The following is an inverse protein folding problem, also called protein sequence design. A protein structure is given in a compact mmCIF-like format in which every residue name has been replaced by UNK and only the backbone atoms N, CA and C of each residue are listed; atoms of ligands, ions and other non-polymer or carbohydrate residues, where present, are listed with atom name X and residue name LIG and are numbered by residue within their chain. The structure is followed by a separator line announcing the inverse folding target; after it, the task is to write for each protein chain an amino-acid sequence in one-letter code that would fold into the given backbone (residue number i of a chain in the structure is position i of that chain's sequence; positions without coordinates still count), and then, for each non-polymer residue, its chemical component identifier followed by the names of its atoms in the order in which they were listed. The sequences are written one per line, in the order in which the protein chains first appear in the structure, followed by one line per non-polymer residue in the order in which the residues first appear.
data_IF_541236231605
#
_entry.id   IF_541236231605
#
_cell.length_a   1.000
_cell.length_b   1.000
_cell.length_c   1.000
_cell.angle_alpha   90.00
_cell.angle_beta   90.00
_cell.angle_gamma   90.00
#
_symmetry.space_group_name_H-M   'P 1'
#
loop_
_entity.id
_entity.type
_entity.pdbx_description
1 polymer ?
#
# COMPACT_ATOMS: atom_id res chain seq x y z
N UNK A 1 -6.99 -8.99 -0.75
CA UNK A 1 -8.39 -9.32 -2.14
C UNK A 1 -8.32 -10.65 -2.50
N UNK A 2 -9.37 -11.08 -3.20
CA UNK A 2 -9.48 -12.64 -3.95
C UNK A 2 -9.11 -12.21 -5.56
N UNK A 3 -9.23 -12.95 -6.25
CA UNK A 3 -8.16 -12.56 -7.99
C UNK A 3 -9.83 -12.17 -8.71
N UNK A 4 -11.03 -11.60 -7.89
CA UNK A 4 -12.11 -10.81 -8.50
C UNK A 4 -12.21 -9.45 -8.29
N UNK A 5 -11.17 -8.78 -7.28
CA UNK A 5 -10.98 -7.68 -6.88
C UNK A 5 -10.44 -6.18 -7.96
N UNK A 6 -11.91 -5.74 -8.38
CA UNK A 6 -11.72 -5.22 -9.40
C UNK A 6 -10.37 -3.50 -8.83
N UNK A 7 -9.56 -3.33 -9.04
CA UNK A 7 -8.74 -2.16 -8.38
C UNK A 7 -8.48 -1.35 -9.79
N UNK A 8 -8.95 -0.14 -9.70
CA UNK A 8 -8.68 0.86 -10.70
C UNK A 8 -7.19 1.38 -10.68
N UNK A 9 -6.33 0.36 -11.96
CA UNK A 9 -5.24 0.89 -11.95
C UNK A 9 -4.75 2.01 -12.37
N UNK A 10 -5.57 2.83 -13.00
CA UNK A 10 -5.50 4.25 -13.98
C UNK A 10 -5.34 4.77 -13.09
N UNK A 11 -5.73 5.00 -11.99
CA UNK A 11 -5.49 6.01 -10.96
C UNK A 11 -4.77 5.85 -9.17
N UNK A 12 -3.56 6.49 -9.44
CA UNK A 12 -2.57 6.14 -8.32
C UNK A 12 -3.47 5.84 -6.74
N UNK A 13 -4.50 7.47 -6.52
CA UNK A 13 -4.95 7.49 -5.60
C UNK A 13 -5.77 6.38 -4.85
N UNK A 14 -6.79 5.61 -6.18
CA UNK A 14 -7.39 4.72 -6.35
C UNK A 14 -6.77 3.54 -5.34
N UNK A 15 -5.55 2.85 -5.84
CA UNK A 15 -4.65 2.30 -5.76
C UNK A 15 -4.43 2.48 -4.08
N UNK A 16 -3.65 3.86 -3.66
CA UNK A 16 -3.66 4.08 -2.02
C UNK A 16 -4.82 3.96 -1.49
N UNK A 17 -6.14 4.24 -2.08
CA UNK A 17 -6.49 3.80 -0.84
C UNK A 17 -7.61 2.50 -0.82
N UNK A 18 -7.20 1.28 -1.67
CA UNK A 18 -7.40 0.50 -1.62
C UNK A 18 -6.75 -0.74 -1.05
N UNK A 19 -4.91 -0.12 -0.85
CA UNK A 19 -3.93 -0.77 -0.43
C UNK A 19 -4.25 -0.36 1.42
N UNK A 20 -4.11 1.40 1.27
CA UNK A 20 -4.74 1.75 3.06
C UNK A 20 -5.26 0.72 3.44
N UNK A 21 -6.79 0.72 3.50
CA UNK A 21 -8.17 0.08 3.38
C UNK A 21 -7.51 -1.26 4.09
N UNK A 22 -6.49 -1.82 3.19
CA UNK A 22 -6.06 -3.42 3.61
C UNK A 22 -5.32 -3.20 4.87
N UNK A 23 -4.37 -2.47 4.45
CA UNK A 23 -3.28 -2.09 5.73
C UNK A 23 -3.72 -1.50 7.58
N UNK A 24 -5.52 -0.64 7.51
CA UNK A 24 -5.76 -0.29 8.23
C UNK A 24 -6.80 -1.52 8.88
N UNK A 25 -7.20 -2.30 8.15
CA UNK A 25 -8.65 -3.05 8.20
C UNK A 25 -8.51 -5.08 8.40
N UNK A 26 -7.68 -4.98 7.30
CA UNK A 26 -7.12 -6.56 7.21
C UNK A 26 -6.25 -7.35 7.93
N UNK A 27 -6.48 -7.92 9.29
CA UNK A 27 -5.61 -7.54 10.58
C UNK A 27 -5.51 -9.29 10.39
N UNK A 28 -6.22 -9.93 9.50
CA UNK A 28 -6.10 -11.47 9.79
C UNK A 28 -4.97 -11.71 8.28
N UNK A 29 -4.74 -11.07 7.40
CA UNK A 29 -4.26 -10.97 6.31
C UNK A 29 -2.63 -10.66 6.35
N UNK A 30 -2.67 -9.20 7.07
CA UNK A 30 -1.80 -8.46 7.03
C UNK A 30 -0.98 -8.79 8.50
N UNK A 31 -0.30 -9.24 8.77
CA UNK A 31 0.30 -8.93 10.09
C UNK A 31 0.80 -7.43 10.44
N UNK A 32 0.53 -6.88 11.21
CA UNK A 32 0.96 -5.92 11.25
C UNK A 32 2.19 -5.87 11.68
N UNK A 33 3.35 -6.45 12.22
CA UNK A 33 4.60 -6.40 12.02
C UNK A 33 5.44 -6.17 10.91
N UNK A 34 4.66 -6.42 10.02
CA UNK A 34 5.91 -6.26 9.10
C UNK A 34 5.84 -4.80 7.39
N UNK A 35 5.27 -3.54 8.46
CA UNK A 35 5.14 -2.14 7.94
C UNK A 35 4.96 -2.76 6.20
N UNK A 36 3.87 -2.91 5.61
CA UNK A 36 4.17 -3.36 4.46
C UNK A 36 3.82 -1.97 3.39
N UNK A 37 4.34 -2.32 2.41
CA UNK A 37 4.13 -1.10 1.24
C UNK A 37 3.05 -0.70 0.86
N UNK A 38 2.58 0.68 0.98
CA UNK A 38 1.09 0.92 0.66
C UNK A 38 0.73 1.12 -0.62
N UNK A 39 1.73 0.32 -1.61
CA UNK A 39 1.00 -0.01 -2.82
C UNK A 39 0.83 -1.28 -3.65
N UNK A 40 1.64 -1.77 -2.65
CA UNK A 40 1.95 -3.17 -3.44
C UNK A 40 1.52 -4.67 -2.18
N UNK A 41 1.15 -3.89 -0.59
CA UNK A 41 1.27 -4.78 0.06
C UNK A 41 2.93 -5.34 0.53
N UNK A 42 4.08 -5.59 -0.10
CA UNK A 42 4.84 -6.10 0.22
C UNK A 42 5.53 -5.67 1.08
N UNK A 43 5.75 -6.71 2.52
CA UNK A 43 6.79 -6.12 3.64
C UNK A 43 8.41 -5.23 3.65
N UNK A 44 8.52 -4.83 4.03
CA UNK A 44 9.90 -4.10 3.70
C UNK A 44 10.40 -5.59 4.47
N UNK A 45 12.16 -5.49 3.95
CA UNK A 45 12.96 -4.91 2.51
C UNK A 45 12.60 -4.78 1.52
N UNK A 46 11.51 -5.88 1.36
CA UNK A 46 11.21 -6.41 0.05
C UNK A 46 10.99 -5.16 -1.01
N UNK A 47 9.96 -4.14 -0.75
CA UNK A 47 9.63 -2.67 -1.05
C UNK A 47 10.20 -1.79 -0.62
N UNK A 48 10.91 -0.95 -1.27
CA UNK A 48 11.91 0.15 -0.41
C UNK A 48 10.89 1.10 -1.28
N UNK A 49 10.57 2.14 -0.47
CA UNK A 49 10.74 3.75 -1.36
C UNK A 49 12.01 4.83 -1.14
N UNK A 50 12.02 5.42 -1.96
CA UNK A 50 13.02 6.31 -1.78
C UNK A 50 12.69 7.64 -1.96
N UNK A 51 12.69 8.55 -0.87
CA UNK A 51 12.01 9.97 -1.37
C UNK A 51 13.20 10.66 -1.90
N UNK A 52 13.07 11.88 -2.80
CA UNK A 52 13.83 12.64 -3.30
C UNK A 52 13.52 14.19 -3.04
N UNK A 53 13.92 15.03 -2.80
CA UNK A 53 14.00 16.59 -3.15
C UNK A 53 13.25 16.74 -4.51
N UNK A 54 12.34 17.28 -4.45
CA UNK A 54 12.18 18.54 -5.83
C UNK A 54 12.87 19.82 -5.61
N UNK A 55 13.31 20.45 -6.86
CA UNK A 55 14.40 21.58 -7.30
C UNK A 55 13.25 22.79 -6.70
N UNK A 56 13.51 23.54 -5.96
CA UNK A 56 12.62 25.09 -5.96
C UNK A 56 12.24 25.07 -4.70
N UNK A 57 12.28 26.30 -4.16
CA UNK A 57 11.93 26.85 -2.98
C UNK A 57 10.69 26.19 -2.35
N UNK A 58 9.85 25.65 -2.93
CA UNK A 58 8.39 25.31 -2.26
C UNK A 58 7.58 24.15 -2.87
N UNK A 59 8.89 22.86 -3.20
CA UNK A 59 8.30 21.89 -3.56
C UNK A 59 8.29 20.76 -2.75
N UNK A 60 8.87 20.88 -2.00
CA UNK A 60 8.47 19.54 -0.88
C UNK A 60 9.34 18.49 -1.17
N UNK A 61 8.78 17.38 -1.12
CA UNK A 61 9.43 15.79 -1.60
C UNK A 61 8.41 15.08 -2.18
N UNK A 62 9.20 13.93 -3.39
CA UNK A 62 8.51 13.33 -4.47
C UNK A 62 9.24 12.02 -4.36
N UNK A 63 8.37 11.00 -4.30
CA UNK A 63 9.09 9.40 -4.40
C UNK A 63 10.17 9.24 -5.86
N UNK A 64 11.47 8.94 -5.43
CA UNK A 64 12.18 8.84 -6.10
C UNK A 64 11.64 7.35 -6.77
N UNK A 65 11.49 7.49 -8.39
CA UNK A 65 11.21 6.52 -8.93
C UNK A 65 11.82 5.59 -9.73
N UNK A 66 13.18 5.81 -9.35
CA UNK A 66 14.37 5.35 -10.18
C UNK A 66 14.95 4.16 -8.96
N UNK A 67 15.12 4.93 -7.42
CA UNK A 67 15.12 4.00 -6.54
C UNK A 67 14.55 3.22 -5.79
N UNK A 68 13.49 3.88 -6.01
CA UNK A 68 11.95 2.95 -5.13
C UNK A 68 12.15 1.69 -6.26
N UNK A 69 12.01 0.45 -5.24
CA UNK A 69 11.62 -1.00 -6.13
C UNK A 69 10.20 -1.34 -6.03
N UNK A 70 9.22 -0.25 -5.94
CA UNK A 70 8.03 -0.99 -6.09
C UNK A 70 7.35 -1.14 -7.85
N UNK A 71 6.67 -2.87 -7.96
CA UNK A 71 6.57 -2.36 -8.78
C UNK A 71 5.00 -1.86 -9.43
N UNK A 72 4.53 -1.08 -8.39
CA UNK A 72 3.02 -0.41 -8.56
C UNK A 72 3.57 1.33 -9.16
N UNK A 73 4.96 1.09 -8.81
CA UNK A 73 4.99 2.61 -8.83
C UNK A 73 5.68 2.86 -10.31
N UNK A 74 4.13 3.76 -11.04
CA UNK A 74 4.36 3.52 -12.44
C UNK A 74 5.21 5.35 -12.71
N UNK A 75 5.68 5.12 -13.68
CA UNK A 75 6.51 6.80 -13.73
C UNK A 75 5.55 7.55 -14.46
N UNK A 76 4.55 7.81 -15.07
CA UNK A 76 3.33 8.25 -15.24
C UNK A 76 2.56 9.15 -14.14
N UNK A 77 2.45 7.98 -13.13
CA UNK A 77 1.43 8.60 -11.83
C UNK A 77 2.58 9.17 -11.34
N UNK A 78 3.06 10.57 -11.73
CA UNK A 78 3.13 11.87 -10.47
C UNK A 78 2.29 12.53 -10.11
N UNK A 79 1.71 11.66 -9.36
CA UNK A 79 0.83 12.85 -8.13
C UNK A 79 1.40 13.41 -7.37
N UNK A 80 0.99 14.80 -7.12
CA UNK A 80 2.29 15.69 -6.14
C UNK A 80 1.86 15.09 -5.05
N UNK A 81 3.03 14.73 -4.65
CA UNK A 81 2.97 14.25 -2.84
C UNK A 81 2.11 15.04 -1.90
N UNK A 82 2.09 16.19 -2.18
CA UNK A 82 1.68 17.08 -1.02
C UNK A 82 0.25 17.20 -1.12
N UNK A 83 -0.32 16.88 -2.23
CA UNK A 83 -2.04 16.38 -2.40
C UNK A 83 -2.76 14.60 -1.65
N UNK A 84 -1.60 14.16 -2.13
CA UNK A 84 -1.45 12.59 -1.37
C UNK A 84 -1.68 12.91 0.06
N UNK A 85 -0.87 13.84 0.64
CA UNK A 85 -0.73 13.50 1.99
C UNK A 85 -1.62 14.37 3.04
N UNK A 86 -2.98 14.99 2.29
CA UNK A 86 -3.78 15.99 2.73
C UNK A 86 -5.40 15.28 2.37
N UNK A 87 -5.56 14.25 3.76
CA UNK A 87 -6.89 13.54 3.63
C UNK A 87 -8.32 14.72 3.33
N UNK A 88 -8.87 14.32 1.88
CA UNK A 88 -9.89 15.11 1.85
C UNK A 88 -10.93 14.71 2.12
N UNK A 89 -12.59 15.06 1.65
CA UNK A 89 -13.42 14.33 1.62
C UNK A 89 -13.91 13.58 0.16
N UNK A 90 -12.76 14.04 -0.76
CA UNK A 90 -12.77 13.29 -2.35
C UNK A 90 -12.31 12.52 -2.20
N UNK A 91 -10.93 12.63 -1.49
CA UNK A 91 -9.82 10.89 -1.35
C UNK A 91 -9.53 11.51 0.15
N UNK A 92 -9.56 10.10 0.91
CA UNK A 92 -9.81 10.20 2.28
C UNK A 92 -8.64 9.63 2.74
N UNK A 93 -6.99 9.40 2.24
CA UNK A 93 -6.59 9.03 2.07
C UNK A 93 -5.28 9.76 2.11
N UNK A 94 -4.33 9.90 3.30
CA UNK A 94 -2.98 10.36 3.95
C UNK A 94 -2.09 9.36 3.72
N UNK A 95 -2.25 8.17 3.32
CA UNK A 95 -1.47 7.49 3.43
C UNK A 95 0.04 7.50 2.49
N UNK A 96 1.08 8.65 2.73
CA UNK A 96 2.14 8.59 1.86
C UNK A 96 3.44 8.21 2.35
N UNK A 97 4.61 7.99 1.99
CA UNK A 97 5.71 7.07 2.60
C UNK A 97 6.57 8.75 3.40
N UNK A 98 6.87 8.51 4.23
CA UNK A 98 7.49 9.71 5.15
C UNK A 98 8.96 9.25 5.65
N UNK A 99 9.94 10.34 5.61
CA UNK A 99 11.22 9.88 6.69
C UNK A 99 10.51 9.53 8.20
N UNK A 100 11.22 8.48 8.37
CA UNK A 100 11.09 8.85 10.34
C UNK A 100 12.28 9.36 10.44
N UNK A 101 11.82 10.39 11.65
CA UNK A 101 12.97 11.20 11.99
C UNK A 101 13.65 11.06 13.55
N UNK A 102 13.91 9.61 13.68
CA UNK A 102 14.57 8.84 14.76
C UNK A 102 15.54 7.84 14.11
N UNK A 103 15.26 7.63 12.53
CA UNK A 103 15.95 6.85 11.73
C UNK A 103 16.19 6.95 10.35
N UNK A 104 17.06 6.61 9.18
CA UNK A 104 16.90 7.16 8.45
C UNK A 104 16.23 6.11 7.39
N UNK A 105 14.91 5.68 7.93
CA UNK A 105 13.94 4.54 7.13
C UNK A 105 12.92 5.70 6.34
N UNK A 106 12.48 4.67 5.66
CA UNK A 106 11.20 6.03 5.23
C UNK A 106 10.03 4.51 4.96
N UNK A 107 8.93 5.06 5.75
CA UNK A 107 7.68 4.50 6.07
C UNK A 107 6.53 5.43 5.48
N UNK A 108 5.69 4.04 4.93
CA UNK A 108 4.09 4.80 4.95
C UNK A 108 2.95 5.05 5.83
N UNK A 109 2.79 6.42 6.19
CA UNK A 109 2.16 7.14 7.09
C UNK A 109 1.36 6.49 7.50
N UNK A 110 0.42 5.30 7.85
CA UNK A 110 -0.35 4.51 8.64
C UNK A 110 0.24 3.30 8.88
N UNK A 111 1.77 3.29 8.95
CA UNK A 111 2.56 2.69 9.49
C UNK A 111 3.02 2.74 10.46
N UNK A 112 3.52 4.55 10.34
CA UNK A 112 4.81 4.80 11.62
C UNK A 112 4.16 4.81 13.44
N UNK A 113 2.79 3.96 13.45
CA UNK A 113 2.92 4.52 15.07
C UNK A 113 3.43 2.91 15.06
N UNK A 114 3.09 1.72 14.63
CA UNK A 114 3.83 0.42 14.77
C UNK A 114 5.44 0.67 14.29
N UNK A 115 5.83 1.29 13.33
CA UNK A 115 7.16 1.62 13.39
C UNK A 115 7.79 2.15 14.58
N UNK A 116 7.07 3.16 15.01
CA UNK A 116 7.68 3.16 16.70
C UNK A 116 7.98 2.48 17.69
N UNK A 117 6.82 1.55 17.63
CA UNK A 117 6.20 1.03 18.59
C UNK A 117 7.69 -0.15 18.67
N UNK A 118 8.09 -0.69 17.15
CA UNK A 118 8.96 -1.69 17.62
C UNK A 118 10.29 -1.32 16.84
N UNK A 119 10.81 -0.07 16.40
CA UNK A 119 11.71 0.16 15.96
C UNK A 119 12.21 1.51 17.15
N UNK A 120 11.85 1.59 17.85
CA UNK A 120 12.49 2.78 18.65
C UNK A 120 11.52 2.60 20.01
N UNK A 121 11.14 1.33 20.39
CA UNK A 121 10.18 1.07 21.62
C UNK A 121 9.24 2.34 22.31
N UNK A 122 8.85 3.01 21.55
CA UNK A 122 8.11 4.25 21.70
C UNK A 122 6.59 3.89 22.13
N UNK A 123 5.89 3.69 23.46
CA UNK A 123 5.04 2.67 23.90
C UNK A 123 3.31 3.76 23.34
N UNK A 124 3.94 4.69 23.84
CA UNK A 124 2.50 5.65 24.16
C UNK A 124 3.00 7.01 23.14
N UNK A 125 1.70 6.89 22.40
CA UNK A 125 1.74 8.28 21.44
C UNK A 125 2.36 9.60 22.12
N UNK A 126 2.03 9.89 23.31
CA UNK A 126 2.41 10.85 23.72
C UNK A 126 4.11 11.41 23.11
N UNK A 127 5.12 9.84 23.42
CA UNK A 127 6.31 9.69 23.00
C UNK A 127 6.65 10.37 21.66
N UNK A 128 5.60 10.01 20.73
CA UNK A 128 5.57 10.25 19.41
C UNK A 128 6.41 11.76 18.63
N UNK A 129 7.28 11.55 17.79
CA UNK A 129 7.20 12.76 17.47
C UNK A 129 6.48 14.23 17.34
N UNK A 130 6.90 15.30 17.55
CA UNK A 130 5.48 16.27 17.54
C UNK A 130 4.94 16.49 16.17
N UNK A 131 5.71 16.47 15.54
CA UNK A 131 4.82 16.46 13.84
C UNK A 131 4.06 15.60 13.14
N UNK A 132 4.05 14.42 14.00
CA UNK A 132 3.10 13.19 13.86
C UNK A 132 1.87 13.18 14.65
N UNK A 133 2.33 13.73 16.28
CA UNK A 133 0.80 14.07 17.04
C UNK A 133 0.44 12.36 17.32
N UNK A 134 -0.52 12.42 18.53
CA UNK A 134 -0.75 11.28 19.37
C UNK A 134 -1.80 10.29 17.88
N UNK A 135 -2.48 10.95 17.18
CA UNK A 135 -3.28 10.63 16.53
C UNK A 135 -3.06 10.61 14.97
N UNK A 136 -1.81 9.82 14.33
CA UNK A 136 -1.20 9.55 13.29
C UNK A 136 -1.86 9.73 11.93
N UNK A 137 -3.45 9.67 12.53
CA UNK A 137 -4.66 9.07 11.47
C UNK A 137 -5.83 9.76 11.85
N UNK A 138 -6.39 11.01 11.62
CA UNK A 138 -7.71 11.87 12.13
C UNK A 138 -8.75 10.33 11.98
N UNK A 139 -9.87 10.48 13.63
CA UNK A 139 -10.82 9.77 13.14
C UNK A 139 -12.03 9.95 11.57
N UNK A 140 -11.84 10.95 11.46
CA UNK A 140 -12.81 11.35 10.39
C UNK A 140 -11.89 10.64 8.84
N UNK A 141 -10.76 10.58 9.28
CA UNK A 141 -10.28 9.95 7.85
C UNK A 141 -10.55 8.19 7.98
N UNK A 142 -9.89 7.62 9.08
CA UNK A 142 -10.36 6.43 9.62
C UNK A 142 -11.87 5.62 9.48
N UNK A 143 -12.58 7.09 9.52
CA UNK A 143 -14.33 6.30 9.21
C UNK A 143 -14.73 6.34 7.90
N UNK A 144 -13.97 7.05 6.99
CA UNK A 144 -13.89 7.09 5.38
C UNK A 144 -13.28 5.99 4.97
N UNK A 145 -11.79 5.45 5.46
CA UNK A 145 -11.63 4.42 4.87
C UNK A 145 -12.30 3.07 5.43
N UNK A 146 -12.98 2.82 6.38
CA UNK A 146 -13.99 2.14 6.68
C UNK A 146 -14.91 2.06 5.75
N UNK A 147 -15.73 2.87 5.08
CA UNK A 147 -16.14 2.66 3.97
C UNK A 147 -15.76 2.44 2.87
N UNK A 148 -14.56 2.34 2.59
CA UNK A 148 -13.85 1.80 1.17
C UNK A 148 -13.39 0.36 1.78
N UNK A 149 -13.06 0.14 3.08
CA UNK A 149 -13.31 -0.95 3.29
C UNK A 149 -14.41 -1.66 3.59
N UNK A 150 -15.55 -1.71 3.75
CA UNK A 150 -16.84 -2.14 3.58
C UNK A 150 -16.82 -2.54 1.88
N UNK A 151 -16.70 -1.99 1.47
CA UNK A 151 -16.71 -1.95 -0.32
C UNK A 151 -15.83 -3.23 -0.60
N UNK A 152 -14.56 -3.36 -0.66
CA UNK A 152 -13.98 -3.94 -0.79
C UNK A 152 -13.69 -5.34 -0.40
N UNK A 153 -14.89 -5.63 0.91
CA UNK A 153 -14.83 -7.18 1.96
C UNK A 153 -16.60 -7.45 1.08
N UNK A 154 -17.02 -6.40 0.69
CA UNK A 154 -18.59 -6.87 0.38
C UNK A 154 -18.77 -6.70 -1.28
N UNK A 155 -17.68 -6.78 -2.14
CA UNK A 155 -17.61 -6.30 -3.57
C UNK A 155 -18.96 -6.32 -4.04
N UNK A 156 -20.02 -5.82 -4.73
CA UNK A 156 -21.28 -6.00 -5.14
C UNK A 156 -20.99 -6.24 -6.29
N UNK A 157 -22.18 -7.31 -6.52
CA UNK A 157 -21.65 -8.25 -7.89
C UNK A 157 -22.08 -7.37 -8.78
N UNK A 158 -21.13 -6.72 -9.66
CA UNK A 158 -21.52 -5.86 -10.95
C UNK A 158 -22.28 -7.12 -11.71
N UNK A 159 -23.66 -7.00 -12.02
CA UNK A 159 -24.23 -8.04 -12.86
C UNK A 159 -24.24 -7.84 -14.47
N UNK A 160 -23.23 -8.69 -15.22
CA UNK A 160 -22.56 -8.45 -16.22
C UNK A 160 -23.86 -7.69 -17.36
N UNK A 161 -23.59 -6.42 -17.08
CA UNK A 161 -24.47 -5.62 -18.71
C UNK A 161 -24.70 -6.75 -19.83
N UNK A 162 -25.64 -7.40 -19.81
CA UNK A 162 -25.80 -8.41 -21.26
C UNK A 162 -24.95 -8.53 -22.32
N UNK A 163 -23.95 -8.66 -22.66
CA UNK A 163 -23.57 -8.49 -24.11
C UNK A 163 -23.90 -10.17 -24.68
N UNK A 164 -24.66 -9.70 -25.65
CA UNK A 164 -24.99 -10.47 -26.83
C UNK A 164 -23.79 -11.35 -26.91
N UNK A 165 -24.14 -12.82 -26.54
CA UNK A 165 -23.40 -13.76 -26.55
C UNK A 165 -22.92 -13.69 -28.20
N UNK A 166 -21.95 -13.88 -28.71
CA UNK A 166 -21.22 -14.91 -30.04
C UNK A 166 -19.72 -15.33 -29.11
N UNK A 167 -19.45 -16.82 -29.28
CA UNK A 167 -18.75 -17.97 -28.65
C UNK A 167 -17.54 -17.38 -28.94
N UNK A 168 -16.44 -17.63 -27.85
CA UNK A 168 -15.78 -18.96 -27.85
C UNK A 168 -15.15 -18.85 -26.14
N UNK A 169 -15.09 -19.49 -25.56
CA UNK A 169 -14.85 -20.18 -24.02
C UNK A 169 -13.51 -21.17 -24.18
N UNK A 170 -12.58 -19.57 -23.87
CA UNK A 170 -11.51 -20.35 -24.17
C UNK A 170 -11.03 -20.67 -22.78
N UNK A 171 -11.29 -22.19 -22.22
CA UNK A 171 -11.03 -22.83 -20.87
C UNK A 171 -9.51 -22.45 -20.61
N UNK A 172 -8.87 -21.72 -20.00
CA UNK A 172 -7.95 -21.19 -19.31
C UNK A 172 -7.74 -22.02 -18.43
N UNK A 173 -6.67 -23.63 -18.63
CA UNK A 173 -6.63 -24.73 -17.57
C UNK A 173 -5.63 -23.97 -15.97
N UNK A 174 -5.99 -24.99 -15.21
CA UNK A 174 -5.54 -24.37 -13.72
C UNK A 174 -4.07 -24.30 -13.58
N UNK A 175 -2.58 -24.54 -14.75
CA UNK A 175 -2.04 -24.77 -14.96
C UNK A 175 -1.27 -22.79 -15.00
N UNK A 176 -2.12 -21.52 -15.62
CA UNK A 176 -1.84 -20.54 -15.36
C UNK A 176 -2.14 -20.17 -13.96
N UNK A 177 -3.08 -20.32 -12.91
CA UNK A 177 -2.94 -19.83 -11.61
C UNK A 177 -1.99 -19.79 -10.88
N UNK A 178 -0.57 -21.17 -11.15
CA UNK A 178 0.54 -20.79 -10.48
C UNK A 178 1.47 -20.29 -10.78
N UNK A 179 1.50 -18.85 -11.49
CA UNK A 179 2.58 -18.05 -12.08
C UNK A 179 2.73 -16.94 -10.56
N UNK A 180 1.37 -16.66 -9.66
CA UNK A 180 1.11 -16.23 -8.68
C UNK A 180 2.12 -17.31 -7.40
N UNK A 181 1.58 -18.38 -7.38
CA UNK A 181 2.15 -19.72 -6.35
C UNK A 181 3.76 -19.78 -6.59
N UNK A 182 4.29 -19.70 -7.77
CA UNK A 182 5.81 -20.39 -8.27
C UNK A 182 6.61 -18.61 -7.82
N UNK A 183 6.53 -17.78 -7.40
CA UNK A 183 7.17 -16.78 -7.13
C UNK A 183 7.25 -17.06 -5.31
N UNK A 184 6.37 -17.55 -4.95
CA UNK A 184 7.04 -18.04 -3.66
C UNK A 184 8.05 -19.42 -3.28
N UNK A 185 7.42 -20.26 -4.21
CA UNK A 185 8.76 -21.67 -4.21
C UNK A 185 10.11 -21.11 -4.75
N UNK A 186 10.20 -20.61 -6.23
CA UNK A 186 11.51 -20.19 -6.09
C UNK A 186 12.11 -19.76 -5.29
N UNK A 187 11.96 -18.96 -4.10
CA UNK A 187 12.68 -18.72 -3.33
C UNK A 187 12.81 -19.36 -1.91
N UNK A 188 12.05 -20.38 -1.68
CA UNK A 188 12.14 -21.42 -0.53
C UNK A 188 13.64 -22.43 -1.12
N UNK A 189 13.61 -22.70 -2.28
CA UNK A 189 14.74 -23.69 -2.76
C UNK A 189 15.95 -22.24 -2.80
N UNK A 190 16.00 -21.59 -3.07
CA UNK A 190 17.39 -20.78 -2.96
C UNK A 190 17.70 -20.43 -1.48
N UNK A 191 16.99 -20.35 -0.58
CA UNK A 191 17.37 -19.81 0.74
C UNK A 191 17.55 -21.37 1.36
N UNK A 192 17.31 -22.52 0.80
CA UNK A 192 17.98 -24.04 1.10
C UNK A 192 19.17 -24.20 0.84
N UNK A 193 19.67 -23.70 -1.01
CA UNK A 193 20.82 -24.10 -1.09
C UNK A 193 21.88 -23.26 -0.69
N UNK A 194 21.59 -22.18 0.42
CA UNK A 194 22.59 -21.11 0.79
C UNK A 194 22.88 -21.62 2.13
N UNK A 195 22.33 -22.79 2.67
CA UNK A 195 22.59 -23.44 4.15
C UNK A 195 23.59 -24.58 3.81
N UNK A 196 23.68 -24.97 2.70
CA UNK A 196 25.26 -25.79 2.69
C UNK A 196 26.45 -25.21 2.36
#
# INVERSE_FOLDING_TARGET
CGPDAIIDTSNYQRILEHMAAHILFDLVRLQPTTEPCGLCLCPAPQCQMVLRNIRGADRGQSIDHQRSSCPNLKQDQRSSYARAAESTEASPCSNVPLPCPLCNRIIWHYNLALHFQNSHNLRSPQEYPKNYGADIISEAEKSKMRLIWEKIKNPKKVKPKGRKSTKSTLSISEAHSLRLALRYLSFFVQFLSSLD
#
